data_IF_363420251800
#
_entry.id   IF_363420251800
#
_cell.length_a   1.000
_cell.length_b   1.000
_cell.length_c   1.000
_cell.angle_alpha   90.00
_cell.angle_beta   90.00
_cell.angle_gamma   90.00
#
_symmetry.space_group_name_H-M   'P 1'
#
loop_
_entity.id
_entity.type
_entity.pdbx_description
1 polymer ?
#
# COMPACT_ATOMS: atom_id res chain seq x y z
N UNK A 1 -20.77 -19.24 -78.08
CA UNK A 1 -19.79 -20.10 -77.94
C UNK A 1 -19.66 -20.44 -76.85
N UNK A 2 -20.14 -21.43 -75.99
CA UNK A 2 -20.38 -22.67 -75.82
C UNK A 2 -19.18 -23.49 -76.00
N UNK A 3 -19.77 -24.48 -74.74
CA UNK A 3 -18.16 -25.29 -74.39
C UNK A 3 -17.28 -24.91 -72.86
N UNK A 4 -17.57 -25.81 -71.84
CA UNK A 4 -17.92 -26.88 -71.22
C UNK A 4 -17.36 -27.62 -70.29
N UNK A 5 -17.58 -28.10 -68.98
CA UNK A 5 -17.47 -29.40 -68.29
C UNK A 5 -17.76 -29.40 -67.27
N UNK A 6 -19.52 -30.30 -67.47
CA UNK A 6 -19.99 -31.37 -66.21
C UNK A 6 -19.10 -32.07 -65.09
N UNK A 7 -19.16 -32.22 -64.41
CA UNK A 7 -18.52 -32.78 -63.09
C UNK A 7 -19.77 -33.22 -62.57
N UNK A 8 -20.09 -34.61 -62.67
CA UNK A 8 -21.23 -35.10 -62.00
C UNK A 8 -20.70 -35.63 -60.78
N UNK A 9 -21.24 -35.14 -59.50
CA UNK A 9 -20.83 -35.84 -57.92
C UNK A 9 -22.61 -36.64 -57.73
N UNK A 10 -22.42 -37.81 -57.34
CA UNK A 10 -22.63 -38.54 -56.67
C UNK A 10 -23.52 -38.29 -55.82
N UNK A 11 -24.86 -38.12 -55.40
CA UNK A 11 -25.29 -37.99 -53.78
C UNK A 11 -25.62 -39.25 -53.59
N UNK A 12 -24.71 -39.62 -52.19
CA UNK A 12 -25.71 -40.75 -51.46
C UNK A 12 -26.39 -40.36 -50.25
N UNK A 13 -27.25 -41.03 -49.80
CA UNK A 13 -28.17 -40.34 -48.79
C UNK A 13 -27.52 -40.74 -47.50
N UNK A 14 -27.14 -39.45 -47.19
CA UNK A 14 -26.68 -39.16 -45.88
C UNK A 14 -27.77 -40.06 -44.68
N UNK A 15 -28.07 -40.93 -43.73
CA UNK A 15 -28.82 -41.07 -43.58
C UNK A 15 -28.44 -40.42 -41.75
N UNK A 16 -29.80 -39.54 -41.69
CA UNK A 16 -29.20 -38.52 -40.34
C UNK A 16 -30.22 -39.39 -38.75
N UNK A 17 -28.83 -40.14 -38.49
CA UNK A 17 -29.07 -40.55 -36.82
C UNK A 17 -28.82 -39.57 -36.18
N UNK A 18 -30.18 -38.78 -35.42
CA UNK A 18 -30.13 -38.10 -34.62
C UNK A 18 -29.99 -39.06 -33.26
N UNK A 19 -29.08 -39.34 -32.85
CA UNK A 19 -28.53 -39.57 -31.89
C UNK A 19 -28.46 -38.40 -30.43
N UNK A 20 -29.81 -38.60 -29.77
CA UNK A 20 -29.59 -37.61 -28.62
C UNK A 20 -28.53 -37.91 -27.88
N UNK A 21 -27.62 -36.63 -28.03
CA UNK A 21 -26.60 -36.54 -26.84
C UNK A 21 -27.37 -35.72 -25.58
N UNK A 22 -28.44 -36.32 -24.96
CA UNK A 22 -28.53 -36.03 -23.71
C UNK A 22 -27.24 -35.73 -22.98
N UNK A 23 -27.12 -34.27 -22.46
CA UNK A 23 -26.12 -34.47 -21.24
C UNK A 23 -26.56 -35.33 -20.39
N UNK A 24 -25.70 -36.38 -20.16
CA UNK A 24 -26.32 -36.92 -18.62
C UNK A 24 -26.37 -35.76 -18.02
N UNK A 25 -27.57 -35.67 -17.44
CA UNK A 25 -27.79 -34.91 -15.99
C UNK A 25 -27.10 -36.14 -15.19
N UNK A 26 -25.84 -35.75 -14.72
CA UNK A 26 -24.75 -36.58 -13.14
C UNK A 26 -26.38 -36.56 -11.95
N UNK A 27 -26.82 -38.08 -12.12
CA UNK A 27 -27.84 -38.34 -11.65
C UNK A 27 -27.23 -38.49 -10.05
N UNK A 28 -26.88 -37.17 -9.27
CA UNK A 28 -26.36 -37.37 -8.20
C UNK A 28 -27.48 -38.19 -7.27
N UNK A 29 -26.42 -39.70 -7.36
CA UNK A 29 -27.18 -40.28 -6.89
C UNK A 29 -27.26 -40.40 -5.14
N UNK A 30 -28.74 -40.60 -4.98
CA UNK A 30 -28.67 -40.32 -3.38
C UNK A 30 -27.76 -41.35 -2.81
N UNK A 31 -27.50 -41.02 -1.63
CA UNK A 31 -26.47 -41.62 -0.62
C UNK A 31 -27.33 -42.63 -0.08
N UNK A 32 -26.62 -43.83 -0.19
CA UNK A 32 -27.18 -45.09 0.42
C UNK A 32 -28.22 -45.08 1.51
N UNK A 33 -27.46 -44.29 2.30
CA UNK A 33 -27.97 -43.26 3.20
C UNK A 33 -29.83 -43.19 3.80
N UNK A 34 -30.16 -43.01 2.50
CA UNK A 34 -31.63 -42.60 1.83
C UNK A 34 -31.95 -41.22 2.75
N UNK A 35 -31.02 -39.99 3.03
CA UNK A 35 -31.33 -39.05 3.42
C UNK A 35 -31.59 -37.87 1.76
N UNK A 36 -32.57 -37.33 1.83
CA UNK A 36 -32.98 -36.49 1.06
C UNK A 36 -31.58 -34.93 1.27
N UNK A 37 -31.33 -35.32 0.21
CA UNK A 37 -30.45 -33.83 -0.09
C UNK A 37 -31.44 -32.76 0.05
N UNK A 38 -30.34 -31.54 0.91
CA UNK A 38 -31.11 -30.60 0.54
C UNK A 38 -30.97 -29.49 -0.51
N UNK A 39 -32.75 -29.04 -1.27
CA UNK A 39 -32.47 -28.67 -2.58
C UNK A 39 -31.21 -27.39 -2.30
N UNK A 40 -30.91 -26.80 -1.68
CA UNK A 40 -30.09 -25.67 -1.58
C UNK A 40 -28.64 -26.25 -1.88
N UNK A 41 -28.36 -27.71 -1.28
CA UNK A 41 -26.91 -28.61 -1.36
C UNK A 41 -27.19 -28.53 -2.68
N UNK A 42 -28.25 -29.25 -3.77
CA UNK A 42 -28.31 -29.83 -4.91
C UNK A 42 -27.98 -28.53 -5.97
N UNK A 43 -28.72 -27.10 -5.65
CA UNK A 43 -28.60 -26.19 -6.34
C UNK A 43 -26.72 -25.38 -6.49
N UNK A 44 -26.59 -25.57 -5.58
CA UNK A 44 -25.21 -25.25 -5.24
C UNK A 44 -24.07 -26.40 -5.82
N UNK A 45 -24.42 -27.56 -5.45
CA UNK A 45 -23.62 -28.43 -6.64
C UNK A 45 -23.66 -28.35 -7.65
N UNK A 46 -25.04 -28.63 -8.41
CA UNK A 46 -24.60 -28.17 -9.72
C UNK A 46 -24.57 -26.87 -10.17
N UNK A 47 -24.19 -26.01 -9.85
CA UNK A 47 -23.51 -24.57 -9.59
C UNK A 47 -21.87 -24.75 -9.90
N UNK A 48 -21.34 -25.59 -9.19
CA UNK A 48 -20.19 -25.94 -8.91
C UNK A 48 -19.66 -26.51 -10.14
N UNK A 49 -20.70 -27.70 -10.45
CA UNK A 49 -20.02 -28.44 -11.30
C UNK A 49 -19.73 -27.74 -13.14
N UNK A 50 -21.12 -26.49 -13.20
CA UNK A 50 -20.80 -25.85 -14.55
C UNK A 50 -19.65 -24.53 -14.04
N UNK A 51 -18.90 -24.79 -13.20
CA UNK A 51 -17.82 -23.89 -13.03
C UNK A 51 -18.26 -22.24 -12.23
N UNK A 52 -19.47 -22.77 -11.61
CA UNK A 52 -19.95 -21.06 -10.64
C UNK A 52 -19.04 -20.95 -9.31
N UNK A 53 -18.18 -19.88 -10.02
CA UNK A 53 -17.29 -19.80 -8.58
C UNK A 53 -17.55 -19.35 -7.10
N UNK A 54 -18.78 -19.14 -6.59
CA UNK A 54 -19.32 -18.92 -5.66
C UNK A 54 -20.44 -19.81 -5.30
N UNK A 55 -20.53 -21.00 -5.91
CA UNK A 55 -21.48 -22.52 -6.03
C UNK A 55 -20.97 -23.79 -5.35
N UNK A 56 -19.40 -23.47 -5.68
CA UNK A 56 -18.25 -24.72 -4.72
C UNK A 56 -18.57 -24.62 -3.18
N UNK A 57 -18.36 -23.34 -3.18
CA UNK A 57 -17.68 -23.00 -1.50
C UNK A 57 -19.59 -23.08 -0.99
N UNK A 58 -20.24 -22.46 -1.11
CA UNK A 58 -21.76 -22.96 -1.10
C UNK A 58 -22.23 -24.20 -1.10
N UNK A 59 -21.97 -25.19 -1.84
CA UNK A 59 -22.30 -26.42 -1.73
C UNK A 59 -21.43 -27.12 -0.51
N UNK A 60 -20.06 -26.80 -0.37
CA UNK A 60 -19.42 -27.40 1.00
C UNK A 60 -20.07 -26.93 2.52
N UNK A 61 -21.09 -25.59 2.59
CA UNK A 61 -21.74 -24.88 3.28
C UNK A 61 -22.89 -25.35 3.84
N UNK A 62 -23.25 -25.32 2.46
CA UNK A 62 -24.85 -26.38 2.83
C UNK A 62 -25.09 -27.64 2.92
N UNK A 63 -24.30 -28.06 2.45
CA UNK A 63 -23.85 -29.74 2.36
C UNK A 63 -23.42 -29.85 4.63
N UNK A 64 -22.68 -29.10 4.99
CA UNK A 64 -22.16 -29.37 6.23
C UNK A 64 -23.17 -28.96 7.11
N UNK A 65 -24.59 -27.90 6.73
CA UNK A 65 -25.19 -27.45 7.65
C UNK A 65 -26.27 -28.42 7.38
N UNK A 66 -26.82 -28.72 6.48
CA UNK A 66 -28.40 -29.00 5.68
C UNK A 66 -28.09 -30.79 5.86
N UNK A 67 -27.51 -31.67 5.75
CA UNK A 67 -26.62 -32.86 5.50
C UNK A 67 -26.18 -33.53 6.79
N UNK A 68 -24.58 -33.59 6.21
CA UNK A 68 -23.81 -33.69 7.58
C UNK A 68 -22.38 -33.07 8.13
N UNK A 69 -22.26 -32.34 9.08
CA UNK A 69 -20.59 -31.44 9.37
C UNK A 69 -19.28 -33.17 9.89
N UNK A 70 -19.86 -34.14 10.47
CA UNK A 70 -19.07 -35.06 10.44
C UNK A 70 -18.58 -35.71 9.54
N UNK A 71 -19.33 -36.49 8.57
CA UNK A 71 -19.18 -37.15 7.03
C UNK A 71 -19.71 -35.93 6.48
N UNK A 72 -17.97 -35.52 5.66
CA UNK A 72 -18.10 -34.49 4.45
C UNK A 72 -17.53 -35.48 3.29
N UNK A 73 -17.64 -36.74 3.16
CA UNK A 73 -17.16 -37.93 2.17
C UNK A 73 -17.64 -37.35 1.04
N UNK A 74 -18.97 -37.36 0.66
CA UNK A 74 -20.14 -36.80 -0.46
C UNK A 74 -19.77 -35.72 -1.02
N UNK A 75 -19.57 -34.65 -0.21
CA UNK A 75 -18.95 -33.45 -0.62
C UNK A 75 -18.04 -33.17 -1.04
N UNK A 76 -16.88 -34.04 -0.39
CA UNK A 76 -15.13 -33.92 -0.72
C UNK A 76 -15.09 -34.99 -2.10
N UNK A 77 -15.76 -35.89 -2.35
CA UNK A 77 -15.73 -36.85 -3.53
C UNK A 77 -16.42 -35.51 -4.26
N UNK A 78 -17.53 -34.85 -4.64
CA UNK A 78 -17.80 -34.29 -5.77
C UNK A 78 -16.92 -32.55 -5.81
N UNK A 79 -16.54 -32.19 -5.06
CA UNK A 79 -15.16 -31.09 -5.09
C UNK A 79 -13.89 -31.51 -5.42
N UNK A 80 -13.69 -32.72 -5.67
CA UNK A 80 -12.86 -33.48 -5.69
C UNK A 80 -12.91 -33.87 -7.34
N UNK A 81 -13.40 -33.84 -7.85
CA UNK A 81 -14.54 -34.39 -9.68
C UNK A 81 -13.85 -33.13 -10.58
N UNK A 82 -14.32 -32.02 -9.25
CA UNK A 82 -14.25 -31.14 -10.31
C UNK A 82 -13.30 -29.63 -9.60
N UNK A 83 -12.26 -29.78 -9.03
CA UNK A 83 -10.90 -29.43 -8.75
C UNK A 83 -10.48 -29.30 -9.71
N UNK A 84 -10.33 -29.21 -10.88
CA UNK A 84 -9.69 -28.93 -12.50
C UNK A 84 -8.76 -27.53 -12.28
N UNK A 85 -8.18 -27.09 -13.61
CA UNK A 85 -7.72 -25.59 -13.96
C UNK A 85 -8.65 -24.95 -14.62
N UNK A 86 -9.93 -25.77 -15.01
CA UNK A 86 -11.27 -24.67 -15.17
C UNK A 86 -12.06 -24.12 -14.27
N UNK A 87 -12.03 -25.09 -13.14
CA UNK A 87 -12.81 -24.66 -12.00
C UNK A 87 -12.21 -24.88 -10.88
N UNK A 88 -11.19 -23.94 -10.69
CA UNK A 88 -10.27 -23.74 -9.27
C UNK A 88 -11.07 -23.52 -8.56
N UNK A 89 -12.16 -22.63 -8.28
CA UNK A 89 -12.83 -22.82 -7.03
C UNK A 89 -13.54 -23.73 -6.44
N UNK A 90 -13.45 -25.06 -6.38
CA UNK A 90 -13.70 -26.57 -6.57
C UNK A 90 -12.49 -26.73 -5.72
N UNK A 91 -11.04 -26.59 -6.31
CA UNK A 91 -10.18 -26.40 -5.71
C UNK A 91 -9.73 -26.10 -4.43
N UNK A 92 -10.38 -24.51 -4.41
CA UNK A 92 -10.35 -23.89 -3.12
C UNK A 92 -11.50 -24.37 -2.07
N UNK A 93 -12.43 -25.05 -2.13
CA UNK A 93 -13.20 -25.40 -1.66
C UNK A 93 -12.92 -26.96 -1.07
N UNK A 94 -12.39 -27.13 -1.73
CA UNK A 94 -11.81 -28.75 -1.34
C UNK A 94 -10.47 -28.65 -0.64
N UNK A 95 -9.78 -27.46 -0.45
CA UNK A 95 -8.86 -27.29 0.61
C UNK A 95 -9.44 -26.51 1.85
N UNK A 96 -10.48 -26.13 1.67
CA UNK A 96 -11.42 -25.66 2.41
C UNK A 96 -12.04 -26.49 3.79
N UNK A 97 -12.54 -27.57 2.75
CA UNK A 97 -12.67 -29.11 3.21
C UNK A 97 -11.81 -29.59 3.97
N UNK A 98 -10.15 -29.56 3.77
CA UNK A 98 -9.31 -30.56 4.06
C UNK A 98 -8.21 -29.59 5.38
N UNK A 99 -8.80 -28.32 5.98
CA UNK A 99 -8.41 -27.37 6.66
C UNK A 99 -8.45 -28.04 8.36
N UNK A 100 -7.62 -27.77 9.09
CA UNK A 100 -7.54 -27.95 10.88
C UNK A 100 -9.29 -27.06 10.95
N UNK A 101 -9.98 -27.79 11.59
CA UNK A 101 -10.96 -27.50 12.97
C UNK A 101 -10.51 -25.76 13.88
N UNK A 102 -11.17 -24.74 13.23
CA UNK A 102 -10.80 -23.88 13.88
C UNK A 102 -11.61 -23.26 15.11
N UNK A 103 -11.27 -23.04 16.15
CA UNK A 103 -12.42 -22.96 17.20
C UNK A 103 -12.71 -21.30 17.53
N UNK A 104 -12.48 -20.96 16.27
CA UNK A 104 -12.81 -19.18 16.32
C UNK A 104 -14.63 -19.36 15.81
N UNK A 105 -14.90 -19.31 17.14
CA UNK A 105 -16.54 -19.24 16.96
C UNK A 105 -17.17 -18.26 16.85
N UNK A 106 -17.29 -17.43 15.35
CA UNK A 106 -18.42 -16.44 15.30
C UNK A 106 -19.70 -17.32 15.36
N UNK A 107 -20.52 -16.72 16.77
CA UNK A 107 -21.66 -17.94 16.75
C UNK A 107 -22.66 -17.83 15.55
N UNK A 108 -22.76 -19.66 15.64
CA UNK A 108 -23.54 -19.47 13.90
C UNK A 108 -22.90 -19.85 12.96
N UNK A 109 -21.43 -19.89 12.84
CA UNK A 109 -20.62 -20.40 11.54
C UNK A 109 -20.30 -22.19 11.94
N UNK A 110 -21.05 -22.11 10.65
CA UNK A 110 -20.90 -23.85 10.38
C UNK A 110 -19.25 -23.90 10.57
N UNK A 111 -18.70 -25.18 11.35
CA UNK A 111 -17.40 -25.52 11.17
C UNK A 111 -17.23 -26.56 10.26
N UNK A 112 -16.48 -26.45 9.06
CA UNK A 112 -16.25 -27.11 8.33
C UNK A 112 -14.26 -27.94 7.96
N UNK A 113 -14.10 -29.14 8.21
CA UNK A 113 -12.73 -29.50 8.06
C UNK A 113 -12.57 -30.73 8.61
N UNK A 114 -12.06 -31.55 7.97
CA UNK A 114 -11.43 -33.01 8.48
C UNK A 114 -9.56 -32.90 8.93
N UNK A 115 -8.69 -32.01 8.76
CA UNK A 115 -7.72 -31.79 9.20
C UNK A 115 -6.50 -32.72 8.01
N UNK A 116 -6.68 -32.32 6.83
CA UNK A 116 -5.67 -33.33 6.00
C UNK A 116 -4.46 -32.18 5.83
N UNK A 117 -3.58 -32.23 6.00
CA UNK A 117 -2.89 -30.46 5.67
C UNK A 117 -2.36 -31.19 3.96
N UNK A 118 -1.95 -32.80 4.11
CA UNK A 118 -1.20 -33.29 3.00
C UNK A 118 -2.14 -33.19 1.56
N UNK A 119 -3.50 -33.51 1.61
CA UNK A 119 -4.48 -33.29 0.43
C UNK A 119 -5.29 -31.88 0.51
N UNK A 120 -4.95 -31.49 1.73
CA UNK A 120 -5.13 -29.59 1.44
C UNK A 120 -3.96 -28.56 0.24
N UNK A 121 -2.89 -29.29 0.92
CA UNK A 121 -1.83 -28.95 -0.15
C UNK A 121 -1.93 -29.23 -1.41
N UNK A 122 -2.13 -30.60 -1.87
CA UNK A 122 -2.09 -31.28 -3.59
C UNK A 122 -3.29 -30.67 -3.89
N UNK A 123 -4.53 -29.72 -2.94
CA UNK A 123 -6.15 -29.40 -3.88
C UNK A 123 -5.57 -27.56 -4.00
N UNK A 124 -4.76 -26.88 -3.00
CA UNK A 124 -4.16 -25.43 -3.02
C UNK A 124 -3.19 -25.72 -4.69
N UNK A 125 -2.44 -26.98 -4.61
CA UNK A 125 -1.50 -26.55 -5.79
C UNK A 125 -2.06 -26.66 -7.15
N UNK A 126 -2.81 -27.74 -7.61
CA UNK A 126 -3.60 -27.84 -8.39
C UNK A 126 -4.46 -26.79 -8.69
N UNK A 127 -4.96 -25.80 -7.52
CA UNK A 127 -5.72 -24.72 -7.79
C UNK A 127 -4.98 -23.73 -8.57
N UNK A 128 -3.65 -23.03 -8.09
CA UNK A 128 -2.77 -22.33 -8.39
C UNK A 128 -1.75 -22.73 -9.65
N UNK A 129 -1.89 -23.79 -9.95
CA UNK A 129 -1.60 -24.47 -11.56
C UNK A 129 -2.23 -23.84 -12.24
N UNK A 130 -3.62 -23.34 -12.20
CA UNK A 130 -4.65 -23.24 -13.01
C UNK A 130 -4.04 -22.30 -14.16
N UNK A 131 -4.84 -22.05 -15.16
CA UNK A 131 -4.40 -20.54 -16.18
C UNK A 131 -5.38 -19.48 -15.17
N UNK A 132 -6.67 -19.56 -14.58
CA UNK A 132 -7.13 -18.93 -13.86
C UNK A 132 -7.22 -18.95 -12.77
N UNK A 133 -5.83 -19.08 -12.11
CA UNK A 133 -5.43 -19.36 -10.13
C UNK A 133 -6.42 -18.49 -9.48
N UNK A 134 -7.45 -18.59 -8.90
CA UNK A 134 -7.72 -17.12 -7.89
C UNK A 134 -6.99 -17.28 -6.83
N UNK A 135 -6.87 -15.36 -6.53
CA UNK A 135 -5.91 -15.11 -5.85
C UNK A 135 -5.78 -16.40 -4.19
N UNK A 136 -7.01 -16.11 -4.05
CA UNK A 136 -6.82 -16.89 -2.64
C UNK A 136 -5.99 -18.54 -2.64
N UNK A 137 -6.04 -19.35 -3.59
CA UNK A 137 -5.80 -20.69 -4.04
C UNK A 137 -3.77 -20.48 -3.51
N UNK A 138 -3.65 -19.44 -4.58
CA UNK A 138 -1.14 -19.45 -4.51
C UNK A 138 -1.17 -18.80 -3.39
N UNK A 139 -2.03 -17.76 -2.61
CA UNK A 139 -1.41 -17.48 -1.52
C UNK A 139 -1.83 -18.19 -0.24
N UNK A 140 -2.55 -18.96 -0.36
CA UNK A 140 -2.61 -19.86 0.76
C UNK A 140 -2.07 -20.88 0.75
N UNK A 141 -1.19 -21.92 -0.22
CA UNK A 141 -0.62 -22.26 -0.70
C UNK A 141 1.15 -21.80 -0.21
N UNK A 142 0.99 -20.89 -0.39
CA UNK A 142 2.33 -20.16 -0.04
C UNK A 142 2.38 -19.93 1.12
N UNK A 143 1.68 -19.49 2.22
CA UNK A 143 1.59 -19.39 3.79
C UNK A 143 1.35 -21.10 3.84
N UNK A 144 0.66 -21.96 3.50
CA UNK A 144 1.24 -23.64 3.90
C UNK A 144 2.52 -24.24 3.71
N UNK A 145 3.09 -23.94 2.78
CA UNK A 145 4.81 -24.19 2.44
C UNK A 145 4.97 -23.69 3.39
N UNK A 146 4.95 -22.28 3.60
CA UNK A 146 6.06 -21.29 4.55
C UNK A 146 5.81 -22.56 6.05
N UNK A 147 4.68 -22.62 6.46
CA UNK A 147 4.47 -23.13 8.10
C UNK A 147 4.92 -24.45 7.63
N UNK A 148 5.11 -25.18 6.87
CA UNK A 148 5.90 -26.72 6.65
C UNK A 148 7.49 -26.44 6.81
N UNK A 149 8.07 -25.54 6.48
CA UNK A 149 9.53 -24.72 5.90
C UNK A 149 9.44 -25.42 4.96
N UNK A 150 9.02 -24.77 3.89
CA UNK A 150 9.52 -25.12 2.54
C UNK A 150 9.45 -23.63 1.71
N UNK A 151 10.50 -23.05 1.79
CA UNK A 151 10.43 -21.62 1.40
C UNK A 151 10.42 -21.27 -0.02
N UNK A 152 11.14 -22.49 -1.11
CA UNK A 152 11.18 -22.35 -1.81
C UNK A 152 9.61 -22.58 -2.56
N UNK A 153 9.60 -23.59 -2.40
CA UNK A 153 7.52 -24.05 -2.89
C UNK A 153 7.11 -22.61 -2.30
N UNK A 154 6.83 -21.80 -1.09
CA UNK A 154 6.37 -21.11 -0.98
C UNK A 154 6.78 -19.55 -1.98
N UNK A 155 7.89 -19.32 -1.97
CA UNK A 155 8.53 -18.21 -2.77
C UNK A 155 7.69 -18.31 -3.78
N UNK A 156 8.19 -19.70 -4.69
CA UNK A 156 7.15 -19.95 -6.25
C UNK A 156 5.85 -20.06 -6.17
N UNK A 157 5.05 -20.28 -5.07
CA UNK A 157 3.55 -20.17 -5.35
C UNK A 157 3.04 -18.79 -5.06
N UNK A 158 3.73 -17.47 -3.93
CA UNK A 158 3.94 -15.97 -4.29
C UNK A 158 3.79 -15.72 -5.83
N UNK A 159 4.80 -15.55 -6.49
CA UNK A 159 5.58 -15.33 -7.61
C UNK A 159 4.29 -15.84 -8.56
N UNK A 160 4.16 -17.23 -8.74
CA UNK A 160 2.77 -17.19 -9.40
C UNK A 160 1.21 -16.54 -9.31
N UNK A 161 0.80 -16.30 -8.00
CA UNK A 161 0.37 -15.45 -7.45
C UNK A 161 0.27 -13.80 -8.32
N UNK A 162 1.03 -13.40 -8.13
CA UNK A 162 1.54 -12.17 -8.74
C UNK A 162 1.51 -12.22 -10.52
N UNK A 163 1.97 -13.35 -11.15
CA UNK A 163 2.26 -13.50 -12.64
C UNK A 163 0.75 -13.10 -12.53
N UNK A 164 -0.28 -13.95 -12.24
CA UNK A 164 -1.54 -14.20 -12.26
C UNK A 164 -2.54 -13.38 -12.20
N UNK A 165 -2.17 -12.10 -11.07
CA UNK A 165 -2.88 -11.08 -10.72
C UNK A 165 -2.53 -10.38 -12.08
N UNK A 166 -1.31 -10.27 -12.64
CA UNK A 166 -0.80 -9.03 -13.53
C UNK A 166 -1.42 -9.36 -14.55
N UNK A 167 -1.99 -10.94 -14.94
CA UNK A 167 -2.50 -11.35 -16.39
C UNK A 167 -3.96 -10.96 -16.60
N UNK A 168 -4.50 -10.63 -15.48
CA UNK A 168 -5.99 -9.88 -15.09
C UNK A 168 -6.71 -8.51 -15.31
N UNK A 169 -5.13 -7.82 -15.69
CA UNK A 169 -5.31 -6.71 -15.22
C UNK A 169 -5.84 -6.06 -16.63
N UNK A 170 -7.14 -6.14 -17.30
CA UNK A 170 -7.69 -5.13 -17.51
C UNK A 170 -8.45 -3.92 -16.35
N UNK A 171 -8.68 -3.26 -17.14
CA UNK A 171 -8.63 -1.86 -16.27
C UNK A 171 -9.66 -2.10 -14.92
N UNK A 172 -10.51 -2.59 -14.77
CA UNK A 172 -11.28 -2.61 -13.58
C UNK A 172 -10.75 -3.92 -12.14
N UNK A 173 -9.62 -4.32 -12.21
CA UNK A 173 -9.39 -5.21 -11.22
C UNK A 173 -7.60 -4.87 -10.29
N UNK A 174 -7.15 -3.52 -10.60
CA UNK A 174 -6.12 -3.46 -10.21
C UNK A 174 -5.93 -3.35 -8.77
N UNK A 175 -6.73 -3.61 -7.79
CA UNK A 175 -6.58 -3.58 -6.63
C UNK A 175 -6.22 -5.00 -6.09
N UNK A 176 -6.25 -6.34 -7.06
CA UNK A 176 -5.90 -7.37 -6.48
C UNK A 176 -4.13 -8.20 -7.13
N UNK A 177 -4.21 -7.30 -8.28
CA UNK A 177 -2.60 -7.21 -8.48
C UNK A 177 -1.65 -7.20 -7.76
N UNK A 178 -1.35 -5.50 -6.82
CA UNK A 178 -0.63 -5.21 -6.13
C UNK A 178 -0.70 -5.93 -4.81
N UNK A 179 -1.55 -6.53 -4.26
CA UNK A 179 -1.07 -7.62 -2.70
C UNK A 179 0.08 -8.87 -3.22
N UNK A 180 -0.74 -9.46 -4.39
CA UNK A 180 0.04 -10.73 -4.65
C UNK A 180 1.58 -10.21 -4.78
N UNK A 181 1.80 -9.34 -5.86
CA UNK A 181 3.34 -8.70 -6.31
C UNK A 181 3.75 -8.11 -4.89
N UNK A 182 3.06 -7.44 -3.83
CA UNK A 182 3.40 -7.15 -2.26
C UNK A 182 4.42 -8.42 -1.88
N UNK A 183 3.28 -9.17 -1.19
CA UNK A 183 3.08 -10.67 -0.97
C UNK A 183 4.16 -11.15 -1.37
N UNK A 184 4.59 -11.76 -2.66
CA UNK A 184 5.65 -12.19 -3.36
C UNK A 184 7.28 -11.48 -3.06
N UNK A 185 6.88 -10.35 -3.38
CA UNK A 185 8.46 -9.19 -2.91
C UNK A 185 8.59 -9.33 -1.26
N UNK A 186 7.47 -8.93 -0.29
CA UNK A 186 8.39 -9.17 1.11
C UNK A 186 8.94 -10.77 1.47
N UNK A 187 7.96 -11.65 0.86
CA UNK A 187 8.58 -13.46 0.77
C UNK A 187 10.28 -13.45 0.38
N UNK A 188 10.13 -12.77 -0.51
CA UNK A 188 11.42 -12.93 -1.32
C UNK A 188 12.49 -12.59 -0.84
N UNK A 189 12.44 -11.01 0.11
CA UNK A 189 13.44 -10.21 1.00
C UNK A 189 13.66 -10.54 2.11
N UNK A 190 12.59 -11.31 2.72
CA UNK A 190 12.57 -12.23 4.36
C UNK A 190 13.16 -13.26 4.16
N UNK A 191 12.61 -13.95 3.47
CA UNK A 191 12.80 -15.47 3.92
C UNK A 191 13.75 -16.24 3.02
N UNK A 192 14.01 -16.19 1.79
CA UNK A 192 14.73 -16.27 0.54
C UNK A 192 15.83 -15.50 0.47
N UNK A 193 15.81 -14.17 0.87
CA UNK A 193 16.63 -13.30 0.25
C UNK A 193 16.95 -13.53 -1.09
N UNK A 194 15.58 -13.55 -1.48
CA UNK A 194 15.71 -13.59 -3.68
C UNK A 194 16.01 -11.70 -4.08
N UNK A 195 16.99 -11.67 -3.79
CA UNK A 195 16.77 -9.25 -3.90
C UNK A 195 16.49 -9.44 -5.50
N UNK A 196 16.68 -10.01 -6.57
CA UNK A 196 15.81 -9.68 -7.76
C UNK A 196 14.79 -9.95 -7.90
N UNK A 197 13.74 -11.06 -7.56
CA UNK A 197 13.05 -11.17 -7.16
C UNK A 197 12.28 -10.11 -6.31
N UNK A 198 12.45 -9.53 -5.22
CA UNK A 198 12.08 -8.56 -4.77
C UNK A 198 12.07 -7.44 -5.22
N UNK A 199 13.18 -7.33 -5.77
CA UNK A 199 13.07 -5.48 -6.12
C UNK A 199 12.45 -5.59 -7.38
N UNK A 200 11.69 -6.74 -8.29
CA UNK A 200 11.41 -6.48 -9.50
C UNK A 200 9.93 -6.78 -8.96
N UNK A 201 9.72 -7.12 -8.22
CA UNK A 201 7.91 -7.32 -7.40
C UNK A 201 7.86 -6.02 -6.44
N UNK A 202 8.37 -5.40 -5.90
CA UNK A 202 8.49 -4.30 -4.91
C UNK A 202 8.68 -2.80 -6.02
N UNK A 203 8.95 -3.19 -7.63
CA UNK A 203 9.23 -1.83 -8.30
C UNK A 203 7.63 -2.15 -8.81
N UNK A 204 6.76 -3.09 -9.60
CA UNK A 204 5.99 -3.30 -10.12
C UNK A 204 4.87 -2.43 -8.62
N UNK A 205 4.62 -2.77 -7.03
CA UNK A 205 4.25 -2.37 -6.70
C UNK A 205 4.21 -0.93 -6.22
N UNK A 206 5.23 -0.06 -6.41
CA UNK A 206 5.47 1.19 -6.10
C UNK A 206 4.99 1.93 -7.57
N UNK A 207 5.24 0.93 -8.48
CA UNK A 207 4.84 1.56 -9.90
C UNK A 207 2.70 1.75 -10.17
N UNK A 208 2.57 1.18 -9.30
CA UNK A 208 1.08 0.70 -9.20
C UNK A 208 0.20 1.85 -8.87
N UNK A 209 -1.47 1.68 -8.99
CA UNK A 209 -1.99 2.70 -8.84
C UNK A 209 -2.67 2.17 -7.73
N UNK A 210 -2.64 1.25 -6.93
CA UNK A 210 -3.03 1.23 -5.98
C UNK A 210 -2.85 2.01 -4.46
N UNK A 211 -3.62 2.82 -4.26
CA UNK A 211 -3.20 3.89 -3.28
C UNK A 211 -2.53 3.29 -2.03
N UNK A 212 -3.20 2.44 -1.56
CA UNK A 212 -3.11 1.87 -0.21
C UNK A 212 -1.50 0.68 -0.60
N UNK A 213 -0.88 0.40 -1.32
CA UNK A 213 0.29 -0.29 -1.27
C UNK A 213 1.66 0.13 -1.84
N UNK A 214 1.50 1.06 -3.04
CA UNK A 214 2.93 1.92 -3.56
C UNK A 214 3.16 2.66 -2.95
N UNK A 215 3.06 3.20 -2.25
CA UNK A 215 4.49 3.88 -1.09
C UNK A 215 4.84 2.53 0.20
N UNK A 216 4.22 1.74 0.57
CA UNK A 216 4.87 0.46 1.00
C UNK A 216 5.97 0.21 -0.15
N UNK A 217 5.41 -0.44 -1.56
CA UNK A 217 6.45 -1.01 -2.62
C UNK A 217 7.74 0.28 -2.20
N UNK A 218 7.57 1.16 -2.81
CA UNK A 218 8.46 2.32 -2.77
C UNK A 218 9.25 2.34 -1.42
N UNK A 219 8.92 2.41 -0.17
CA UNK A 219 9.85 1.90 0.81
C UNK A 219 11.05 1.00 0.90
N UNK A 220 10.51 -0.01 0.27
CA UNK A 220 11.22 -1.41 0.19
C UNK A 220 12.01 -1.21 -1.04
N UNK A 221 12.00 -0.77 -1.83
CA UNK A 221 12.89 -0.57 -2.40
C UNK A 221 13.77 0.58 -2.36
N UNK A 222 13.44 1.61 -1.38
CA UNK A 222 14.44 2.34 -1.01
C UNK A 222 15.86 1.86 0.31
N UNK A 223 14.88 0.92 0.22
CA UNK A 223 15.52 -0.14 1.84
C UNK A 223 16.68 -0.90 1.31
N UNK A 224 16.11 -1.70 -0.02
CA UNK A 224 17.14 -2.24 -1.00
C UNK A 224 18.34 -1.75 -1.78
N UNK A 225 18.02 -0.13 -2.17
CA UNK A 225 19.30 0.59 -2.38
C UNK A 225 20.42 1.28 -1.75
N UNK A 226 19.63 1.42 -0.24
CA UNK A 226 20.10 2.05 1.01
C UNK A 226 21.28 0.63 1.40
N UNK A 227 20.46 -0.55 1.82
CA UNK A 227 22.00 -1.23 1.88
C UNK A 227 22.31 -2.12 0.89
N UNK A 228 21.97 -1.75 -0.53
CA UNK A 228 22.85 -2.45 -1.42
C UNK A 228 22.03 -4.35 -1.35
N UNK A 229 21.37 -4.58 -1.59
CA UNK A 229 20.69 -5.74 -0.91
C UNK A 229 20.36 -6.32 -2.70
N UNK A 230 20.99 -6.85 -3.38
CA UNK A 230 20.97 -7.66 -4.60
C UNK A 230 21.38 -6.68 -5.55
N UNK A 231 21.67 -5.63 -5.31
CA UNK A 231 22.33 -4.41 -5.93
C UNK A 231 23.59 -3.61 -5.14
N UNK A 232 24.41 -2.62 -6.26
CA UNK A 232 25.40 -1.96 -5.67
C UNK A 232 24.19 -0.64 -4.47
N UNK A 233 24.90 -0.76 -3.13
CA UNK A 233 24.25 0.34 -2.61
C UNK A 233 24.10 1.64 -3.63
N UNK A 234 22.89 2.45 -3.52
CA UNK A 234 22.64 3.55 -3.90
C UNK A 234 21.79 4.80 -3.28
N UNK A 235 22.81 5.98 -2.32
CA UNK A 235 21.85 6.36 -1.21
C UNK A 235 20.98 7.53 -2.11
N UNK A 236 21.18 7.95 -3.40
CA UNK A 236 20.26 8.91 -4.24
C UNK A 236 19.25 8.07 -4.52
N UNK A 237 19.30 7.19 -4.70
CA UNK A 237 17.90 6.10 -5.92
C UNK A 237 17.33 6.02 -4.30
N UNK A 238 17.87 5.79 -3.27
CA UNK A 238 16.76 5.39 -1.76
C UNK A 238 16.28 6.76 -1.16
N UNK A 239 16.89 7.67 -1.45
CA UNK A 239 16.26 8.88 -1.12
C UNK A 239 15.12 8.82 -2.03
N UNK A 240 15.10 9.03 -3.70
CA UNK A 240 14.07 8.68 -4.22
C UNK A 240 12.74 8.22 -4.30
N UNK A 241 12.83 6.99 -3.60
CA UNK A 241 12.08 5.89 -3.27
C UNK A 241 11.45 6.34 -2.35
N UNK A 242 12.14 6.53 -1.16
CA UNK A 242 11.51 7.21 0.21
C UNK A 242 10.93 8.26 -0.18
N UNK A 243 11.41 9.21 -0.43
CA UNK A 243 10.44 10.12 -1.17
C UNK A 243 9.05 9.55 -1.71
N UNK A 244 9.26 9.06 -2.99
CA UNK A 244 8.18 8.49 -3.81
C UNK A 244 6.79 7.72 -1.95
N UNK A 245 7.77 6.52 -1.33
CA UNK A 245 6.94 6.61 -0.48
C UNK A 245 6.05 6.92 0.75
N UNK A 246 6.57 8.68 0.66
CA UNK A 246 6.08 9.65 1.70
C UNK A 246 5.36 10.55 0.81
N UNK A 247 5.15 10.89 -0.11
CA UNK A 247 4.78 11.99 -0.85
C UNK A 247 4.35 11.20 -2.73
N UNK A 248 4.05 9.92 -2.32
CA UNK A 248 3.67 9.31 -3.79
C UNK A 248 2.22 9.89 -4.40
N UNK A 249 2.75 10.07 -5.68
CA UNK A 249 2.03 11.74 -6.34
C UNK A 249 -0.03 10.92 -6.95
N UNK A 250 0.12 9.72 -6.72
CA UNK A 250 -1.03 9.35 -6.88
C UNK A 250 -2.19 8.31 -5.69
N UNK A 251 -1.30 8.57 -4.46
CA UNK A 251 -2.06 7.53 -3.37
C UNK A 251 -2.06 9.05 -2.04
N UNK A 252 -3.12 9.46 -1.56
CA UNK A 252 -3.74 10.58 -0.59
C UNK A 252 -2.62 9.54 0.71
N UNK A 253 -2.59 8.22 0.89
CA UNK A 253 -1.75 7.89 1.86
C UNK A 253 -0.69 7.70 1.78
N UNK A 254 0.32 7.75 3.13
CA UNK A 254 1.82 8.03 3.26
C UNK A 254 2.10 6.55 4.05
N UNK A 255 2.96 5.84 3.80
CA UNK A 255 4.20 5.27 4.69
C UNK A 255 4.59 6.07 5.50
N UNK A 256 4.17 6.32 6.81
CA UNK A 256 4.37 6.57 7.64
C UNK A 256 6.32 6.66 8.15
N UNK A 257 6.57 4.96 7.95
CA UNK A 257 8.14 4.56 8.26
C UNK A 257 8.54 4.86 7.13
N UNK A 258 7.95 5.06 5.75
CA UNK A 258 8.63 5.45 4.36
C UNK A 258 9.22 7.01 4.63
N UNK A 259 8.57 8.06 5.36
CA UNK A 259 8.30 9.72 5.74
C UNK A 259 8.81 9.39 6.73
N UNK A 260 9.71 8.32 7.87
CA UNK A 260 10.64 8.60 8.48
C UNK A 260 11.99 8.58 8.03
N UNK A 261 12.33 7.40 7.23
CA UNK A 261 13.27 6.98 6.49
C UNK A 261 13.89 8.20 5.34
N UNK A 262 12.60 8.92 5.19
CA UNK A 262 13.20 9.96 3.86
C UNK A 262 13.50 11.37 4.65
N UNK A 263 12.62 11.73 5.93
CA UNK A 263 13.54 12.64 6.75
C UNK A 263 15.16 12.52 7.11
N UNK A 264 14.97 11.04 7.80
CA UNK A 264 16.86 10.77 8.38
C UNK A 264 17.35 10.96 6.91
N UNK A 265 17.41 10.49 5.97
CA UNK A 265 18.37 10.90 4.85
C UNK A 265 18.82 11.87 4.21
N UNK A 266 17.50 12.82 3.98
CA UNK A 266 17.63 14.12 3.83
C UNK A 266 18.60 15.04 5.41
N UNK A 267 18.69 14.39 6.08
CA UNK A 267 19.32 15.38 7.28
C UNK A 267 21.02 14.57 7.18
N UNK A 268 20.75 13.40 6.47
CA UNK A 268 22.50 12.72 6.78
C UNK A 268 22.80 13.50 5.50
N UNK A 269 22.03 13.59 4.05
CA UNK A 269 22.36 13.98 2.74
C UNK A 269 22.41 15.54 2.92
N UNK A 270 22.25 16.37 3.70
CA UNK A 270 22.27 17.62 3.92
C UNK A 270 23.52 18.29 3.21
N UNK A 271 24.55 18.17 3.18
CA UNK A 271 26.31 18.46 3.15
C UNK A 271 26.51 17.64 1.78
N UNK A 272 25.71 16.74 1.11
CA UNK A 272 26.22 16.42 -0.23
C UNK A 272 25.75 17.06 -1.49
N UNK A 273 26.63 17.18 -2.29
CA UNK A 273 26.60 17.98 -3.47
C UNK A 273 25.64 17.17 -4.63
N UNK A 274 25.20 16.11 -4.39
CA UNK A 274 24.21 15.00 -5.10
C UNK A 274 23.26 15.90 -4.95
N UNK A 275 22.50 16.08 -3.27
CA UNK A 275 21.18 16.84 -3.04
C UNK A 275 21.04 17.99 -3.73
N UNK A 276 19.51 18.01 -4.74
CA UNK A 276 19.56 19.00 -5.83
C UNK A 276 18.19 19.75 -5.18
N UNK A 277 17.75 21.17 -5.44
CA UNK A 277 17.22 21.97 -5.42
C UNK A 277 15.64 21.20 -5.60
N UNK A 278 15.20 20.78 -6.70
CA UNK A 278 14.24 19.84 -6.93
C UNK A 278 13.73 18.72 -5.77
N UNK A 279 14.69 17.68 -4.80
CA UNK A 279 14.27 17.33 -4.02
C UNK A 279 13.57 17.41 -2.46
N UNK A 280 14.01 19.19 -2.67
CA UNK A 280 13.82 19.89 -1.55
C UNK A 280 12.69 20.58 -1.95
N UNK A 281 12.39 21.22 -3.22
CA UNK A 281 11.76 22.45 -3.38
C UNK A 281 10.29 22.81 -3.21
N UNK A 282 9.81 21.60 -2.81
CA UNK A 282 8.27 22.02 -2.45
C UNK A 282 8.00 22.74 -1.11
N UNK A 283 9.06 22.75 0.24
CA UNK A 283 9.03 23.11 1.29
C UNK A 283 9.93 24.00 1.56
N UNK A 284 10.44 24.88 0.85
CA UNK A 284 11.94 25.72 0.87
C UNK A 284 11.40 27.27 -0.03
N UNK A 285 11.21 28.08 1.35
CA UNK A 285 11.54 29.48 0.48
C UNK A 285 12.41 29.72 -0.33
N UNK A 286 11.91 30.79 -1.53
CA UNK A 286 12.66 31.27 -2.45
C UNK A 286 14.04 31.57 -1.61
N UNK A 287 15.85 31.33 -2.37
CA UNK A 287 16.56 31.49 -1.68
C UNK A 287 17.06 30.90 -0.26
N UNK A 288 16.56 30.28 0.06
CA UNK A 288 16.96 28.81 0.78
C UNK A 288 17.99 28.43 0.66
N UNK A 289 18.67 28.22 1.11
CA UNK A 289 20.14 26.89 1.15
C UNK A 289 19.67 25.76 1.11
N UNK A 290 20.35 25.44 0.08
CA UNK A 290 19.63 23.46 -0.10
C UNK A 290 19.71 22.89 1.22
N UNK A 291 21.16 22.66 1.88
CA UNK A 291 21.08 22.65 3.22
C UNK A 291 20.06 22.55 4.32
N UNK A 292 19.50 24.01 4.11
CA UNK A 292 18.84 24.17 5.17
C UNK A 292 17.15 23.79 4.75
N UNK A 293 16.94 23.72 3.44
CA UNK A 293 15.64 23.30 2.59
C UNK A 293 15.40 21.92 3.08
N UNK A 294 16.52 20.81 2.79
CA UNK A 294 16.48 19.72 3.67
C UNK A 294 16.10 19.63 4.84
N UNK A 295 16.13 20.26 5.79
CA UNK A 295 15.84 19.82 7.36
C UNK A 295 14.35 20.85 7.07
N UNK A 296 14.21 21.51 6.28
CA UNK A 296 12.21 21.69 6.02
C UNK A 296 11.45 21.17 5.62
N UNK A 297 12.39 20.05 4.70
CA UNK A 297 11.53 18.84 3.90
C UNK A 297 11.61 17.55 4.93
N UNK A 298 12.58 17.77 5.90
CA UNK A 298 12.74 15.97 6.66
C UNK A 298 11.79 16.23 7.88
N UNK A 299 11.43 18.04 8.03
CA UNK A 299 10.13 18.08 8.91
C UNK A 299 9.27 17.97 8.59
N UNK A 300 8.62 18.33 7.21
CA UNK A 300 7.77 17.93 6.88
C UNK A 300 7.11 16.47 6.43
N UNK A 301 8.34 15.73 6.20
CA UNK A 301 8.23 14.23 5.67
C UNK A 301 8.12 13.70 7.26
N UNK A 302 8.55 13.74 8.59
CA UNK A 302 8.39 13.61 9.76
C UNK A 302 7.26 14.19 10.37
N UNK A 303 6.43 14.93 9.91
CA UNK A 303 5.01 15.25 10.54
C UNK A 303 4.31 14.88 9.39
N UNK A 304 4.58 14.38 8.35
CA UNK A 304 3.61 13.61 7.55
C UNK A 304 3.37 11.75 8.48
N UNK A 305 4.92 11.48 8.45
CA UNK A 305 4.55 9.76 9.14
C UNK A 305 4.07 10.27 10.70
N UNK A 306 3.97 11.12 11.56
CA UNK A 306 3.24 11.46 12.40
C UNK A 306 2.20 11.13 12.34
N UNK A 307 1.57 11.62 11.15
CA UNK A 307 0.06 11.76 10.71
C UNK A 307 -0.99 10.19 10.63
N UNK A 308 0.36 9.22 9.93
CA UNK A 308 0.26 8.12 9.86
C UNK A 308 0.06 6.90 11.19
N UNK A 309 0.52 7.53 12.15
CA UNK A 309 0.13 7.07 13.82
C UNK A 309 1.52 5.95 13.50
N UNK A 310 2.81 6.80 13.30
CA UNK A 310 4.14 6.56 13.47
C UNK A 310 4.74 7.26 14.76
N UNK A 311 4.77 6.75 16.33
CA UNK A 311 5.57 7.50 17.08
C UNK A 311 6.54 8.12 16.60
N UNK A 312 7.51 7.16 15.91
CA UNK A 312 9.22 7.47 15.98
C UNK A 312 9.19 8.67 15.08
N UNK A 313 7.93 9.10 14.15
CA UNK A 313 7.96 10.34 13.16
C UNK A 313 7.70 11.10 14.06
N UNK A 314 6.63 11.28 14.59
CA UNK A 314 6.54 12.50 15.83
C UNK A 314 8.16 12.57 16.56
N UNK A 315 8.46 11.78 17.12
CA UNK A 315 9.55 11.97 18.13
C UNK A 315 10.81 12.20 16.95
N UNK A 316 11.05 11.97 15.71
CA UNK A 316 12.17 12.51 14.71
C UNK A 316 11.56 14.38 14.62
N UNK A 317 10.47 14.57 14.74
CA UNK A 317 10.15 15.61 14.05
C UNK A 317 10.79 16.60 15.03
N UNK A 318 10.62 16.30 16.75
CA UNK A 318 10.95 17.33 17.59
C UNK A 318 12.67 17.22 18.21
N UNK A 319 13.12 15.97 17.39
CA UNK A 319 14.10 16.20 17.97
C UNK A 319 15.29 16.75 16.69
N UNK A 320 14.58 17.08 15.53
CA UNK A 320 15.27 18.01 14.20
C UNK A 320 15.21 19.22 15.28
N UNK A 321 14.13 19.49 15.48
CA UNK A 321 13.90 20.86 16.04
C UNK A 321 14.81 21.32 17.28
N UNK A 322 14.55 20.65 18.56
CA UNK A 322 15.91 20.76 19.13
C UNK A 322 17.70 20.67 18.88
N UNK A 323 17.48 19.73 18.19
CA UNK A 323 18.92 20.19 17.31
C UNK A 323 19.03 21.07 16.75
N UNK A 324 18.58 21.61 16.11
CA UNK A 324 18.39 23.31 15.43
C UNK A 324 18.55 24.62 16.09
N UNK A 325 17.67 24.23 17.36
CA UNK A 325 17.86 25.05 18.38
C UNK A 325 19.39 25.18 19.39
N UNK A 326 19.66 24.01 19.56
CA UNK A 326 21.04 23.81 19.90
C UNK A 326 22.30 24.24 19.16
N UNK A 327 21.93 24.48 18.01
CA UNK A 327 22.81 24.93 16.97
C UNK A 327 23.48 23.83 16.04
N UNK A 328 23.04 22.79 16.16
CA UNK A 328 23.77 21.62 15.80
C UNK A 328 23.68 20.85 14.11
N UNK A 329 22.62 21.51 13.53
CA UNK A 329 22.13 21.48 12.21
C UNK A 329 22.15 22.69 11.29
N UNK A 330 22.75 23.73 11.75
CA UNK A 330 22.80 25.45 11.47
C UNK A 330 21.23 25.65 11.46
N UNK A 331 20.98 26.91 10.98
CA UNK A 331 19.46 27.83 10.68
C UNK A 331 19.84 28.97 9.71
N UNK A 332 18.77 29.57 9.47
CA UNK A 332 18.80 30.88 8.56
C UNK A 332 19.33 31.95 9.87
N UNK A 333 20.06 33.03 8.89
CA UNK A 333 19.99 33.82 9.87
C UNK A 333 18.54 35.44 9.39
N UNK A 334 17.86 35.72 9.83
CA UNK A 334 17.05 36.85 9.25
C UNK A 334 17.38 38.08 10.45
N UNK A 335 17.11 39.41 9.39
CA UNK A 335 16.81 40.82 10.82
C UNK A 335 15.57 41.01 11.16
N UNK A 336 15.51 40.95 12.30
CA UNK A 336 13.98 41.29 12.97
C UNK A 336 13.96 42.32 13.83
N UNK A 337 12.91 42.68 14.21
CA UNK A 337 12.57 44.06 15.34
C UNK A 337 11.05 43.89 15.44
N UNK A 338 11.12 44.14 16.77
CA UNK A 338 9.59 44.55 17.09
C UNK A 338 9.11 45.98 17.66
N UNK A 339 7.76 46.68 17.10
CA UNK A 339 7.53 47.64 17.44
C UNK A 339 6.40 47.85 18.17
N UNK A 340 5.79 48.53 18.97
CA UNK A 340 5.09 48.86 19.89
C UNK A 340 4.44 49.70 19.12
N UNK A 341 2.67 49.40 20.19
CA UNK A 341 2.15 50.33 19.44
C UNK A 341 1.80 51.67 18.89
N UNK A 342 1.88 52.23 18.11
CA UNK A 342 1.97 54.06 18.06
C UNK A 342 3.82 54.15 18.63
N UNK A 343 4.41 53.29 18.43
CA UNK A 343 5.89 53.72 18.79
C UNK A 343 7.36 53.36 17.98
N UNK A 344 8.09 53.82 18.11
CA UNK A 344 9.72 53.98 16.89
C UNK A 344 9.41 52.25 16.78
N UNK A 345 9.63 51.85 15.36
CA UNK A 345 10.68 50.34 15.67
C UNK A 345 12.40 50.42 16.53
N UNK A 346 12.06 49.35 16.89
CA UNK A 346 13.26 48.97 18.07
C UNK A 346 14.03 48.95 16.72
N UNK A 347 15.40 49.08 17.19
CA UNK A 347 16.89 48.68 16.00
C UNK A 347 16.97 47.01 15.78
N UNK A 348 16.84 46.56 14.02
CA UNK A 348 16.38 45.34 13.90
C UNK A 348 17.90 44.77 14.68
N UNK A 349 18.11 43.63 14.56
CA UNK A 349 18.93 42.47 14.93
C UNK A 349 18.71 41.11 14.25
N UNK A 350 19.99 40.68 14.30
CA UNK A 350 19.84 39.34 13.96
C UNK A 350 19.51 38.29 14.47
N UNK A 351 18.21 37.65 14.18
CA UNK A 351 17.54 36.40 14.63
C UNK A 351 18.06 35.20 13.79
N UNK A 352 18.23 33.99 14.70
CA UNK A 352 17.85 32.47 14.01
C UNK A 352 16.71 32.46 13.37
N UNK A 353 16.50 31.89 12.43
CA UNK A 353 15.14 31.32 11.71
C UNK A 353 15.39 30.04 11.47
N UNK A 354 14.29 29.30 11.96
CA UNK A 354 13.86 27.45 12.27
C UNK A 354 12.93 27.58 11.84
N UNK A 355 12.52 27.02 10.40
CA UNK A 355 10.89 26.86 9.78
C UNK A 355 11.12 25.57 9.80
N UNK A 356 9.79 24.93 10.35
CA UNK A 356 9.26 23.84 10.58
C UNK A 356 7.98 23.00 10.37
N UNK A 357 7.16 21.88 10.18
CA UNK A 357 6.17 21.67 10.10
C UNK A 357 5.28 20.89 11.41
N UNK A 358 5.05 21.39 12.31
CA UNK A 358 4.74 20.74 13.80
C UNK A 358 4.03 19.44 13.80
N UNK A 359 3.86 18.89 14.75
CA UNK A 359 3.34 17.52 14.68
C UNK A 359 1.51 18.48 15.34
N UNK A 360 0.62 17.40 14.31
CA UNK A 360 -0.56 17.50 14.81
C UNK A 360 -1.48 16.19 14.67
N UNK A 361 -2.26 16.55 15.51
CA UNK A 361 -3.07 15.41 16.27
C UNK A 361 -4.35 15.10 15.45
N UNK A 362 -4.84 14.61 14.11
CA UNK A 362 -5.64 14.34 13.76
C UNK A 362 -6.25 14.92 11.95
N UNK A 363 -5.94 15.74 11.28
CA UNK A 363 -5.92 15.94 9.93
C UNK A 363 -4.62 15.45 9.30
N UNK A 364 -4.81 14.73 8.26
CA UNK A 364 -3.67 14.91 6.63
C UNK A 364 -4.27 15.54 5.61
N UNK A 365 -5.65 16.22 5.44
CA UNK A 365 -5.41 16.86 4.52
C UNK A 365 -4.78 18.35 4.50
N UNK A 366 -5.47 18.94 5.63
CA UNK A 366 -4.80 20.56 5.87
C UNK A 366 -3.17 20.41 6.66
N UNK A 367 -2.86 19.37 7.38
CA UNK A 367 -1.57 18.99 7.67
C UNK A 367 -0.25 20.22 7.05
N UNK A 368 -0.76 19.33 5.25
CA UNK A 368 0.90 19.66 4.42
C UNK A 368 0.83 20.99 4.31
N UNK A 369 0.00 22.12 5.54
CA UNK A 369 -0.48 23.81 4.98
C UNK A 369 0.41 23.99 6.21
N UNK A 370 0.68 24.02 7.29
CA UNK A 370 0.80 24.61 8.43
C UNK A 370 2.69 24.65 8.71
N UNK A 371 3.26 25.53 8.33
CA UNK A 371 4.37 25.92 8.63
C UNK A 371 4.68 26.67 9.48
N UNK A 372 5.46 26.68 10.54
CA UNK A 372 5.64 27.49 11.68
C UNK A 372 7.23 28.27 11.22
N UNK A 373 7.62 29.56 11.44
CA UNK A 373 9.02 29.87 11.75
C UNK A 373 8.99 30.29 13.12
N UNK A 374 10.15 29.51 13.69
CA UNK A 374 10.62 30.12 14.99
C UNK A 374 12.02 30.94 15.10
N UNK A 375 11.90 32.15 15.26
CA UNK A 375 12.68 33.55 15.19
C UNK A 375 13.44 32.64 16.79
N UNK A 376 14.53 32.84 16.88
CA UNK A 376 15.50 32.97 18.00
C UNK A 376 15.93 34.39 18.58
N UNK A 377 15.61 35.00 19.06
CA UNK A 377 16.51 36.18 19.44
C UNK A 377 18.02 36.02 19.74
N UNK A 378 18.80 37.32 19.77
CA UNK A 378 19.96 37.25 20.94
C UNK A 378 20.08 36.99 22.10
N UNK A 379 19.15 37.11 22.87
CA UNK A 379 18.90 36.87 24.21
C UNK A 379 18.25 35.41 24.63
N UNK A 380 17.71 34.37 23.82
CA UNK A 380 17.47 33.47 23.71
C UNK A 380 15.85 33.58 23.43
N UNK A 381 15.15 34.60 23.66
CA UNK A 381 13.41 34.74 23.42
C UNK A 381 13.29 34.35 22.23
N UNK A 382 11.90 33.56 21.77
CA UNK A 382 11.32 33.04 20.82
C UNK A 382 10.01 33.88 20.12
N UNK A 383 10.17 34.38 18.51
CA UNK A 383 8.83 34.73 18.59
C UNK A 383 8.38 33.27 17.27
N UNK A 384 7.44 33.12 17.81
CA UNK A 384 6.75 31.65 16.64
C UNK A 384 5.79 32.51 15.64
N UNK A 385 6.14 32.57 14.50
CA UNK A 385 5.23 33.06 12.99
C UNK A 385 4.95 31.80 12.82
N UNK A 386 3.17 31.19 12.49
CA UNK A 386 2.62 30.08 12.28
C UNK A 386 1.32 30.81 11.25
N UNK A 387 1.72 30.31 9.73
CA UNK A 387 -0.11 30.58 9.20
C UNK A 387 -0.79 29.37 9.41
N UNK A 388 -1.96 29.25 9.24
CA UNK A 388 -3.17 28.75 9.50
C UNK A 388 -4.32 28.91 9.29
N UNK A 389 -4.66 28.00 7.82
CA UNK A 389 -5.91 28.17 7.05
C UNK A 389 -5.92 29.29 6.80
N UNK A 390 -5.04 30.21 6.47
CA UNK A 390 -4.75 31.76 5.40
C UNK A 390 -4.47 32.40 6.69
N UNK A 391 -4.57 32.21 7.99
CA UNK A 391 -4.61 33.40 8.96
C UNK A 391 -3.17 33.52 9.42
N UNK A 392 -2.80 34.43 10.60
CA UNK A 392 -1.15 34.23 10.62
C UNK A 392 -1.34 34.24 12.13
N UNK A 393 -0.41 33.60 12.86
CA UNK A 393 -0.50 33.76 14.15
C UNK A 393 1.20 34.24 14.93
N UNK A 394 1.27 35.08 15.94
CA UNK A 394 2.24 35.29 16.60
C UNK A 394 2.20 34.59 18.16
N UNK A 395 3.26 33.62 18.37
CA UNK A 395 3.00 33.46 19.77
C UNK A 395 1.59 32.85 19.89
N UNK A 396 1.03 32.25 18.53
CA UNK A 396 -0.31 30.89 19.20
C UNK A 396 -1.68 32.50 19.14
N UNK A 397 -1.35 33.36 19.21
CA UNK A 397 -2.25 34.74 18.79
C UNK A 397 -2.72 35.21 17.90
N UNK A 398 -4.00 35.90 17.18
CA UNK A 398 -4.40 35.86 16.29
C UNK A 398 -3.27 37.20 15.52
N UNK A 399 -2.73 36.88 14.25
CA UNK A 399 -2.33 38.69 13.89
C UNK A 399 -2.47 38.62 12.45
N UNK A 400 -2.37 40.36 12.21
CA UNK A 400 -2.56 41.12 10.59
C UNK A 400 -1.26 40.68 9.79
N UNK A 401 -1.27 40.44 8.52
CA UNK A 401 -0.63 40.68 7.77
C UNK A 401 -0.10 39.76 6.73
N UNK A 402 0.67 39.53 6.27
CA UNK A 402 2.23 40.62 6.52
C UNK A 402 1.55 41.84 5.76
N UNK A 403 1.89 42.95 6.32
CA UNK A 403 2.15 44.45 6.03
C UNK A 403 3.85 44.22 5.11
N UNK A 404 4.20 44.96 3.80
CA UNK A 404 5.49 44.96 3.67
C UNK A 404 5.71 46.61 3.74
N UNK A 405 6.50 46.80 4.56
CA UNK A 405 7.21 48.43 5.11
C UNK A 405 9.08 48.59 4.83
N UNK A 406 9.20 49.05 4.02
CA UNK A 406 10.60 49.15 4.12
C UNK A 406 11.88 48.11 3.98
N UNK A 407 11.29 47.16 3.19
CA UNK A 407 11.98 45.66 2.82
C UNK A 407 11.81 44.42 3.93
N UNK A 408 10.68 44.78 4.93
CA UNK A 408 10.15 43.86 6.13
C UNK A 408 9.13 43.53 5.65
N UNK A 409 8.15 42.07 6.26
CA UNK A 409 6.67 41.94 6.45
C UNK A 409 6.94 41.90 8.09
N UNK A 410 6.30 42.60 7.94
CA UNK A 410 5.22 43.26 9.65
C UNK A 410 4.10 42.37 9.57
N UNK A 411 3.55 41.93 11.10
CA UNK A 411 2.33 41.11 11.57
C UNK A 411 2.03 41.68 12.98
N UNK A 412 1.24 42.05 12.71
CA UNK A 412 0.34 42.89 14.11
C UNK A 412 -0.23 42.03 14.66
N UNK A 413 0.13 41.54 16.43
CA UNK A 413 -0.89 40.86 17.09
C UNK A 413 -2.08 41.57 17.12
N UNK A 414 -3.44 41.12 17.62
CA UNK A 414 -4.61 41.79 16.97
C UNK A 414 -5.04 42.42 18.50
N UNK A 415 -4.77 41.59 19.77
CA UNK A 415 -4.80 41.82 21.47
C UNK A 415 -4.07 42.79 21.45
N UNK A 416 -2.46 42.91 21.39
CA UNK A 416 -1.72 44.02 22.18
C UNK A 416 -1.25 44.80 21.41
N UNK A 417 -1.65 45.28 19.74
CA UNK A 417 -1.30 45.86 18.63
C UNK A 417 0.05 46.24 18.26
N UNK A 418 0.59 44.86 19.14
CA UNK A 418 2.64 45.10 18.69
C UNK A 418 2.70 44.68 17.70
N UNK A 419 4.02 44.89 16.83
CA UNK A 419 4.65 44.42 15.19
C UNK A 419 5.40 43.59 15.57
N UNK A 420 5.73 42.41 14.85
CA UNK A 420 6.92 41.40 14.56
C UNK A 420 7.15 41.93 13.33
N UNK A 421 8.21 42.00 12.86
CA UNK A 421 8.46 42.55 11.29
C UNK A 421 9.95 41.49 11.41
N UNK A 422 9.69 41.04 10.32
CA UNK A 422 10.99 40.49 9.48
C UNK A 422 11.53 40.12 7.98
N UNK A 423 12.70 40.78 7.20
CA UNK A 423 13.24 41.34 6.56
C UNK A 423 12.57 40.09 5.44
N UNK A 424 12.06 41.19 4.48
CA UNK A 424 11.64 40.12 3.58
C UNK A 424 13.24 39.77 2.12
N UNK A 425 12.58 38.78 2.34
CA UNK A 425 13.45 37.80 1.26
C UNK A 425 13.98 38.43 -0.36
N UNK A 426 14.65 39.24 -0.78
CA UNK A 426 14.65 39.42 -2.04
C UNK A 426 14.05 37.98 -3.00
N UNK A 427 12.89 38.52 -3.85
CA UNK A 427 12.47 37.30 -4.28
C UNK A 427 13.16 37.27 -5.73
#
# INVERSE_FOLDING_TARGET
>A
MADGMMGRIRLWPIILLLAAFLPASAAWAADDTGAELSPRYVQAAEGCARGNQNNCLTALINYARDVSNEDLGPVIAMLRQHCTAEVVTACSALADAYKPFSNSSVEGSIQVGINDPVRRREALNMGCGAVIATYNTCGRLADLLAEAGDRAGASAAHERACRYARSLADADRIYLSDWDCYNAAKYALAETRDYAVAQREFTIVCSGDTAGLAPYGCKYLGRIYEGGLGVPADPDAARDYYAQSCFHPRAADADGEGCLLYGKRLIADRQRPALRSGDVAESAGPGTPIAQAALEQASRAFQRGCATDIPLACEANEALLQRQLAGELGYQIARCFVRAPGGPATTARQCRAITRFPNHEGRTEDADSLSETIYVWPDQERTVLRQDGGRWLINGHAAEGPARSAGFNCFTNVTTNRQFCVESVAG
#
